data_IF_101851006761
#
_entry.id   IF_101851006761
#
_cell.length_a   1.000
_cell.length_b   1.000
_cell.length_c   1.000
_cell.angle_alpha   90.00
_cell.angle_beta   90.00
_cell.angle_gamma   90.00
#
_symmetry.space_group_name_H-M   'P 1'
#
loop_
_entity.id
_entity.type
_entity.pdbx_description
1 polymer ?
#
# COMPACT_ATOMS: atom_id res chain seq x y z
N UNK A 1 -7.21 15.19 -13.03
CA UNK A 1 -8.12 15.04 -14.69
C UNK A 1 -7.99 13.12 -13.67
N UNK A 2 -9.05 12.44 -13.67
CA UNK A 2 -9.21 11.00 -13.03
C UNK A 2 -10.07 10.32 -14.25
N UNK A 3 -9.48 9.48 -14.24
CA UNK A 3 -10.01 8.23 -15.19
C UNK A 3 -10.80 7.13 -14.34
N UNK A 4 -11.79 6.35 -14.23
CA UNK A 4 -12.64 5.42 -13.34
C UNK A 4 -12.67 4.68 -14.70
N UNK A 5 -12.00 2.85 -14.77
CA UNK A 5 -12.58 2.07 -14.95
C UNK A 5 -12.59 1.12 -14.37
N UNK A 6 -13.52 1.53 -13.01
CA UNK A 6 -13.95 0.17 -12.02
C UNK A 6 -15.31 -0.44 -12.24
N UNK A 7 -15.36 -1.98 -11.60
CA UNK A 7 -16.36 -2.08 -12.22
C UNK A 7 -16.77 -3.22 -13.55
N UNK A 8 -15.46 -3.17 -14.36
CA UNK A 8 -15.58 -4.05 -15.52
C UNK A 8 -14.95 -5.46 -15.64
N UNK A 9 -14.41 -5.74 -16.62
CA UNK A 9 -13.77 -7.60 -17.09
C UNK A 9 -12.48 -7.11 -17.35
N UNK A 10 -11.47 -5.94 -16.74
CA UNK A 10 -10.32 -5.64 -17.29
C UNK A 10 -9.49 -6.76 -16.87
N UNK A 11 -8.57 -7.47 -17.76
CA UNK A 11 -7.85 -8.64 -17.50
C UNK A 11 -6.04 -7.78 -17.23
N UNK A 12 -6.06 -7.45 -18.18
CA UNK A 12 -4.90 -6.60 -19.05
C UNK A 12 -4.47 -4.65 -18.97
N UNK A 13 -3.82 -4.18 -18.42
CA UNK A 13 -3.80 -2.76 -18.32
C UNK A 13 -2.86 -2.42 -19.35
N UNK A 14 -2.39 -3.31 -20.36
CA UNK A 14 -1.56 -3.14 -21.53
C UNK A 14 -2.11 -1.76 -22.14
N UNK A 15 -1.11 -1.02 -22.91
CA UNK A 15 -1.34 -0.41 -23.77
C UNK A 15 -2.58 0.63 -23.92
N UNK A 16 -2.19 1.32 -22.41
CA UNK A 16 -2.76 2.38 -22.45
C UNK A 16 -1.87 3.73 -22.24
N UNK A 17 -1.57 4.30 -22.82
CA UNK A 17 -0.57 5.94 -22.92
C UNK A 17 -1.65 7.01 -21.78
N UNK A 18 -1.84 7.37 -20.87
CA UNK A 18 -2.02 8.37 -20.21
C UNK A 18 -1.91 9.51 -20.58
N UNK A 19 -2.84 10.85 -20.69
CA UNK A 19 -2.46 11.92 -20.60
C UNK A 19 -1.65 12.12 -19.28
N UNK A 20 -0.78 13.25 -19.56
CA UNK A 20 0.38 14.13 -18.88
C UNK A 20 -0.10 14.62 -17.21
N UNK A 21 -1.45 14.78 -17.61
CA UNK A 21 -2.08 15.24 -16.58
C UNK A 21 -3.01 14.32 -15.87
N UNK A 22 -3.15 13.04 -15.73
CA UNK A 22 -3.28 11.73 -15.05
C UNK A 22 -3.40 11.91 -13.38
N UNK A 23 -3.82 12.26 -13.12
CA UNK A 23 -3.73 11.83 -11.34
C UNK A 23 -4.04 11.09 -10.21
N UNK A 24 -5.66 10.57 -10.99
CA UNK A 24 -6.49 10.04 -10.28
C UNK A 24 -6.64 8.63 -11.05
N UNK A 25 -6.34 7.37 -10.67
CA UNK A 25 -6.77 6.35 -11.73
C UNK A 25 -7.55 5.02 -10.39
N UNK A 26 -8.42 4.52 -11.00
CA UNK A 26 -9.40 3.66 -10.39
C UNK A 26 -9.80 2.25 -11.38
N UNK A 27 -9.01 1.24 -10.80
CA UNK A 27 -9.35 0.22 -11.63
C UNK A 27 -9.90 -0.77 -10.84
N UNK A 28 -10.62 -0.73 -9.63
CA UNK A 28 -11.26 -1.67 -8.55
C UNK A 28 -12.21 -2.27 -9.44
N UNK A 29 -12.26 -3.15 -8.83
CA UNK A 29 -13.44 -4.27 -9.25
C UNK A 29 -13.02 -4.82 -10.93
N UNK A 30 -12.10 -5.10 -10.85
CA UNK A 30 -11.54 -6.31 -12.03
C UNK A 30 -10.84 -7.68 -12.26
N UNK A 31 -10.48 -7.93 -13.05
CA UNK A 31 -9.61 -9.02 -12.68
C UNK A 31 -8.35 -9.36 -13.16
N UNK A 32 -7.87 -8.18 -12.88
CA UNK A 32 -6.51 -7.59 -13.02
C UNK A 32 -5.31 -8.86 -12.25
N UNK A 33 -4.81 -9.94 -13.12
CA UNK A 33 -3.64 -10.50 -12.66
C UNK A 33 -1.88 -9.75 -12.30
N UNK A 34 -1.87 -8.65 -13.59
CA UNK A 34 -0.79 -8.17 -13.51
C UNK A 34 -0.80 -6.39 -14.28
N UNK A 35 -0.44 -5.62 -13.87
CA UNK A 35 -0.41 -4.11 -14.36
C UNK A 35 0.59 -3.57 -15.29
N UNK A 36 1.13 -4.38 -15.57
CA UNK A 36 2.23 -4.40 -16.93
C UNK A 36 2.88 -3.01 -16.53
N UNK A 37 4.00 -2.57 -17.52
CA UNK A 37 4.68 -1.51 -17.34
C UNK A 37 3.91 0.25 -17.21
N UNK A 38 3.94 0.44 -15.84
CA UNK A 38 2.89 1.75 -16.27
C UNK A 38 4.03 3.20 -16.13
N UNK A 39 5.30 2.60 -16.72
CA UNK A 39 6.26 3.42 -16.56
C UNK A 39 5.47 4.88 -17.40
N UNK A 40 4.68 5.11 -18.20
CA UNK A 40 4.17 6.34 -19.12
C UNK A 40 3.70 6.85 -18.21
N UNK A 41 3.33 6.33 -16.91
CA UNK A 41 2.23 6.91 -15.60
C UNK A 41 2.65 7.45 -14.68
N UNK A 42 3.95 8.62 -14.50
CA UNK A 42 4.38 8.79 -13.75
C UNK A 42 3.53 9.81 -13.19
N UNK A 43 2.41 10.63 -13.84
CA UNK A 43 2.22 11.80 -12.72
C UNK A 43 0.64 11.39 -12.06
N UNK A 44 0.38 10.45 -11.91
CA UNK A 44 -0.34 9.49 -11.35
C UNK A 44 -0.14 9.45 -9.48
N UNK A 45 -0.78 10.45 -8.71
CA UNK A 45 -1.14 10.70 -7.53
C UNK A 45 -1.55 9.55 -6.40
N UNK A 46 -2.97 8.92 -6.71
CA UNK A 46 -3.88 8.44 -6.28
C UNK A 46 -4.22 6.94 -7.29
N UNK A 47 -4.01 6.09 -6.96
CA UNK A 47 -4.08 4.98 -7.68
C UNK A 47 -4.94 3.55 -6.84
N UNK A 48 -6.32 3.48 -7.39
CA UNK A 48 -7.11 1.79 -6.71
C UNK A 48 -7.57 0.78 -8.04
N UNK A 49 -6.49 -0.50 -7.01
CA UNK A 49 -6.32 -1.24 -7.78
C UNK A 49 -7.23 -2.81 -6.58
N UNK A 50 -7.85 -1.92 -6.36
CA UNK A 50 -8.51 -3.04 -5.22
C UNK A 50 -9.36 -3.97 -6.08
N UNK A 51 -9.86 -4.90 -5.47
CA UNK A 51 -10.55 -6.11 -5.97
C UNK A 51 -10.57 -6.63 -7.18
N UNK A 52 -9.06 -7.10 -7.00
CA UNK A 52 -8.58 -7.72 -8.80
C UNK A 52 -8.04 -8.95 -8.22
N UNK A 53 -7.33 -9.34 -9.28
CA UNK A 53 -6.07 -10.79 -8.86
C UNK A 53 -4.96 -11.06 -8.96
N UNK A 54 -4.22 -9.76 -8.33
CA UNK A 54 -2.94 -9.35 -8.40
C UNK A 54 -2.64 -10.69 -6.95
N UNK A 55 -1.02 -11.08 -7.25
CA UNK A 55 -0.71 -11.90 -6.74
C UNK A 55 0.79 -11.74 -6.35
N UNK A 56 0.96 -10.40 -6.80
CA UNK A 56 1.76 -9.32 -6.42
C UNK A 56 2.14 -8.10 -6.77
N UNK A 57 3.02 -7.23 -6.39
CA UNK A 57 3.17 -6.03 -6.89
C UNK A 57 4.12 -5.79 -7.47
N UNK A 58 3.85 -5.31 -8.83
CA UNK A 58 4.75 -5.10 -9.68
C UNK A 58 4.70 -3.69 -10.72
N UNK A 59 5.45 -3.47 -11.87
CA UNK A 59 5.07 -2.08 -12.86
C UNK A 59 4.64 -0.63 -12.01
N UNK A 60 4.66 -0.54 -10.94
CA UNK A 60 4.94 0.73 -9.87
C UNK A 60 6.05 1.45 -10.11
N UNK A 61 7.50 1.21 -9.94
CA UNK A 61 8.74 1.62 -10.21
C UNK A 61 8.49 3.20 -10.36
N UNK A 62 8.04 3.71 -11.69
CA UNK A 62 8.19 4.98 -12.27
C UNK A 62 7.23 6.29 -11.63
N UNK A 63 6.00 5.68 -10.75
CA UNK A 63 5.27 6.30 -10.43
C UNK A 63 5.30 7.35 -8.87
N UNK A 64 6.75 8.04 -9.16
CA UNK A 64 7.33 9.15 -7.92
C UNK A 64 6.39 9.84 -7.33
N UNK A 65 5.16 10.22 -8.32
CA UNK A 65 4.18 10.98 -7.49
C UNK A 65 2.95 10.13 -6.73
N UNK A 66 2.63 8.83 -6.81
CA UNK A 66 1.82 8.08 -5.91
C UNK A 66 2.45 8.30 -4.29
N UNK A 67 1.28 8.61 -4.03
CA UNK A 67 0.91 8.70 -2.37
C UNK A 67 -0.11 8.21 -2.02
N UNK A 68 -1.06 7.97 -3.01
CA UNK A 68 -2.27 6.46 -2.06
C UNK A 68 -2.42 5.61 -3.02
N UNK A 69 -1.98 3.86 -2.25
CA UNK A 69 -2.40 3.01 -3.38
C UNK A 69 -2.98 2.16 -2.21
N UNK A 70 -3.95 2.12 -3.01
CA UNK A 70 -5.66 0.74 -2.86
C UNK A 70 -5.22 -0.67 -3.53
N UNK A 71 -4.39 -1.14 -2.41
CA UNK A 71 -4.43 -3.16 -3.26
C UNK A 71 -5.33 -4.07 -2.28
N UNK A 72 -5.91 -3.36 -1.80
CA UNK A 72 -7.33 -4.49 -0.96
C UNK A 72 -7.63 -5.13 -1.73
N UNK A 73 -8.14 -6.09 -1.22
CA UNK A 73 -8.52 -7.18 -1.92
C UNK A 73 -7.86 -8.16 -3.06
N UNK A 74 -6.76 -8.61 -2.74
CA UNK A 74 -6.15 -8.91 -3.86
C UNK A 74 -5.71 -10.33 -3.06
N UNK A 75 -4.70 -11.21 -3.93
CA UNK A 75 -4.08 -12.19 -3.50
C UNK A 75 -2.79 -12.16 -2.66
N UNK A 76 -2.16 -10.97 -2.73
CA UNK A 76 -0.73 -10.10 -2.43
C UNK A 76 -0.06 -11.25 -1.17
N UNK A 77 0.55 -11.62 -1.66
CA UNK A 77 1.40 -12.80 -0.04
C UNK A 77 2.96 -11.85 0.43
N UNK A 78 2.74 -10.91 -0.58
CA UNK A 78 4.43 -9.98 0.49
C UNK A 78 4.59 -9.21 -0.33
N UNK A 79 5.19 -7.91 0.56
CA UNK A 79 5.17 -6.60 0.78
C UNK A 79 6.71 -6.05 -0.21
N UNK A 80 6.81 -6.59 -1.13
CA UNK A 80 7.99 -5.76 -1.91
C UNK A 80 7.66 -5.30 -3.64
N UNK A 81 8.86 -4.69 -3.89
CA UNK A 81 8.53 -3.72 -5.44
C UNK A 81 7.84 -2.41 -5.23
N UNK A 82 7.75 -2.05 -4.07
CA UNK A 82 7.52 -0.98 -3.19
C UNK A 82 8.44 0.02 -3.40
N UNK A 83 9.87 0.04 -3.20
CA UNK A 83 11.08 0.79 -3.12
C UNK A 83 11.15 1.65 -4.23
N UNK A 84 11.54 3.31 -3.17
CA UNK A 84 11.75 4.32 -3.91
C UNK A 84 10.43 4.88 -4.39
N UNK A 85 9.26 4.97 -3.89
CA UNK A 85 8.39 5.58 -4.33
C UNK A 85 7.60 6.37 -2.64
N UNK A 86 7.06 7.18 -3.14
CA UNK A 86 6.46 8.05 -2.07
C UNK A 86 5.46 8.00 -1.26
N UNK A 87 5.12 6.95 -1.21
CA UNK A 87 3.76 6.38 -1.08
C UNK A 87 3.29 6.83 0.50
N UNK A 88 2.54 7.47 0.70
CA UNK A 88 2.06 8.53 2.27
C UNK A 88 0.85 6.99 2.68
N UNK A 89 -0.17 6.69 1.95
CA UNK A 89 -1.10 5.60 2.62
C UNK A 89 -1.28 4.36 1.39
N UNK A 90 -1.20 3.74 1.92
CA UNK A 90 -0.90 2.31 1.46
C UNK A 90 -2.50 1.25 2.04
N UNK A 91 -3.10 0.90 1.30
CA UNK A 91 -4.58 -0.29 1.81
C UNK A 91 -3.54 -1.71 1.09
N UNK A 92 -3.97 -2.60 2.24
CA UNK A 92 -3.44 -3.92 1.83
C UNK A 92 -4.34 -4.89 2.26
N UNK A 93 -5.46 -4.68 2.78
CA UNK A 93 -6.51 -5.39 3.77
C UNK A 93 -6.61 -6.43 2.59
N UNK A 94 -7.32 -7.88 3.69
CA UNK A 94 -8.02 -8.70 2.36
C UNK A 94 -6.61 -9.54 1.41
N UNK A 95 -5.57 -9.29 1.97
CA UNK A 95 -4.83 -9.92 1.15
C UNK A 95 -4.02 -11.53 2.02
N UNK A 96 -3.05 -12.10 1.30
CA UNK A 96 -2.07 -13.40 1.57
C UNK A 96 -1.01 -12.90 2.53
N UNK A 97 -0.85 -11.81 3.20
CA UNK A 97 0.26 -10.87 3.55
C UNK A 97 1.11 -12.31 4.89
N UNK A 98 1.93 -12.78 4.88
CA UNK A 98 2.37 -13.82 6.48
C UNK A 98 3.71 -12.28 7.22
N UNK A 99 3.94 -12.11 6.34
CA UNK A 99 5.44 -11.24 7.21
C UNK A 99 5.64 -10.01 6.24
N UNK A 100 6.44 -8.98 7.15
CA UNK A 100 7.27 -7.62 6.37
C UNK A 100 8.52 -7.99 6.04
N UNK A 101 8.81 -9.16 6.46
CA UNK A 101 10.28 -9.51 5.38
C UNK A 101 10.16 -9.60 4.15
N UNK A 102 10.71 -8.88 3.32
CA UNK A 102 11.14 -8.75 2.35
C UNK A 102 12.19 -9.73 2.35
N UNK A 103 12.01 -10.85 0.79
CA UNK A 103 12.95 -11.40 0.12
C UNK A 103 14.87 -11.07 0.08
N UNK A 104 14.40 -9.97 -0.29
CA UNK A 104 15.57 -9.13 0.00
C UNK A 104 15.72 -8.07 1.20
N UNK A 105 16.84 -8.49 1.88
CA UNK A 105 16.88 -7.41 3.18
C UNK A 105 16.97 -6.24 2.85
N UNK A 106 16.71 -5.48 3.76
CA UNK A 106 16.50 -3.85 3.59
C UNK A 106 15.56 -3.28 2.59
N UNK A 107 14.89 -3.89 1.96
CA UNK A 107 13.91 -3.92 0.57
C UNK A 107 12.42 -3.80 1.39
N UNK A 108 11.65 -3.95 0.78
CA UNK A 108 9.94 -3.74 0.73
C UNK A 108 9.33 -2.50 1.81
N UNK A 109 8.78 -3.01 2.85
CA UNK A 109 7.82 -1.78 3.71
C UNK A 109 8.82 -1.21 4.05
N UNK A 110 10.43 -1.05 4.03
CA UNK A 110 11.05 -0.63 5.36
C UNK A 110 11.82 0.87 4.54
N UNK A 111 11.61 0.57 2.94
CA UNK A 111 12.26 1.70 2.08
C UNK A 111 11.46 2.67 1.99
N UNK A 112 9.86 2.57 2.44
CA UNK A 112 8.74 3.55 2.70
C UNK A 112 9.08 4.55 3.83
N UNK A 113 9.62 5.81 3.74
CA UNK A 113 9.85 6.70 4.56
C UNK A 113 8.65 7.42 4.55
N UNK A 114 8.32 7.49 4.05
CA UNK A 114 7.18 8.80 4.22
C UNK A 114 5.67 8.15 4.39
N UNK A 115 5.59 6.81 4.62
CA UNK A 115 4.11 6.10 4.87
C UNK A 115 4.08 6.67 6.22
N UNK A 116 2.51 6.65 5.81
CA UNK A 116 1.75 7.68 7.68
C UNK A 116 0.94 6.29 8.07
N UNK A 117 0.05 5.88 6.61
CA UNK A 117 -1.35 5.30 6.72
C UNK A 117 -0.62 3.46 6.62
N UNK A 118 -1.11 2.81 7.06
CA UNK A 118 -0.94 1.54 6.54
C UNK A 118 -1.85 0.11 7.26
N UNK A 119 -3.01 0.32 5.92
CA UNK A 119 -4.06 -0.80 6.62
C UNK A 119 -3.48 -2.14 6.25
N UNK A 120 -3.63 -3.36 7.25
CA UNK A 120 -3.52 -4.80 7.30
C UNK A 120 -4.14 -5.66 7.81
N UNK A 121 -5.97 -5.15 7.57
CA UNK A 121 -6.85 -6.09 8.28
C UNK A 121 -6.85 -7.80 7.21
N UNK A 122 -7.13 -8.44 7.87
CA UNK A 122 -7.69 -9.66 7.13
C UNK A 122 -6.62 -10.07 6.22
N UNK A 123 -5.52 -10.27 6.64
CA UNK A 123 -3.89 -10.89 6.28
C UNK A 123 -3.56 -12.19 7.12
N UNK A 124 -2.70 -13.03 6.75
CA UNK A 124 -2.48 -13.94 7.20
C UNK A 124 -0.90 -13.92 8.48
N UNK A 125 -1.02 -12.70 9.12
CA UNK A 125 0.49 -12.20 9.67
C UNK A 125 0.47 -13.01 10.77
N UNK A 126 1.75 -13.75 10.72
CA UNK A 126 1.58 -14.69 11.95
C UNK A 126 2.31 -14.25 13.08
N UNK A 127 3.06 -13.30 12.98
CA UNK A 127 3.89 -12.69 13.90
C UNK A 127 3.72 -11.12 13.83
N UNK A 128 3.74 -10.28 15.25
CA UNK A 128 3.86 -9.04 15.42
C UNK A 128 4.77 -8.29 15.36
N UNK A 129 6.16 -8.99 15.32
CA UNK A 129 7.51 -8.53 15.42
C UNK A 129 7.01 -7.09 14.54
N UNK A 130 6.29 -6.51 13.49
CA UNK A 130 6.28 -5.20 12.33
C UNK A 130 5.78 -4.24 13.68
N UNK A 131 5.18 -4.49 14.71
CA UNK A 131 5.05 -3.20 15.92
C UNK A 131 6.50 -2.61 16.35
N UNK A 132 7.69 -3.37 16.68
CA UNK A 132 8.97 -2.16 16.90
C UNK A 132 9.38 -1.82 16.20
N UNK A 133 9.18 -2.04 14.58
CA UNK A 133 9.79 -1.42 13.69
C UNK A 133 9.10 -0.06 13.66
N UNK A 134 7.77 -0.22 13.61
CA UNK A 134 6.93 1.35 13.71
C UNK A 134 7.20 2.17 14.83
N UNK A 135 7.54 1.48 15.90
CA UNK A 135 7.21 1.97 17.43
C UNK A 135 9.23 2.66 17.27
N UNK A 136 10.14 2.01 16.32
CA UNK A 136 11.34 2.49 16.46
C UNK A 136 11.20 3.64 15.15
N UNK A 137 10.46 3.98 14.25
CA UNK A 137 10.31 5.38 13.25
C UNK A 137 9.55 6.46 14.08
N UNK A 138 8.89 6.29 14.57
CA UNK A 138 8.13 7.23 15.85
C UNK A 138 9.18 7.76 17.07
N UNK A 139 10.03 6.62 17.36
CA UNK A 139 10.74 7.35 18.24
C UNK A 139 11.98 8.21 18.07
N UNK A 140 12.02 7.80 16.70
CA UNK A 140 13.27 9.26 16.16
C UNK A 140 12.88 9.82 15.87
N UNK A 141 11.43 10.26 15.13
CA UNK A 141 10.84 11.75 15.20
C UNK A 141 10.65 12.54 16.28
N UNK A 142 10.70 11.94 17.52
CA UNK A 142 10.77 12.54 18.46
C UNK A 142 11.45 12.72 19.74
N UNK A 143 12.42 12.76 19.14
CA UNK A 143 13.83 13.23 19.48
C UNK A 143 14.34 15.21 19.12
N UNK A 144 13.21 15.45 18.54
CA UNK A 144 13.73 17.03 18.21
C UNK A 144 12.43 17.90 18.82
N UNK A 145 11.18 17.62 19.20
CA UNK A 145 10.75 18.83 19.57
C UNK A 145 9.97 18.23 21.38
N UNK A 146 10.21 19.98 21.81
CA UNK A 146 9.55 19.51 23.62
C UNK A 146 8.37 19.98 23.61
N UNK A 147 7.70 19.46 24.28
CA UNK A 147 6.41 19.35 25.37
C UNK A 147 5.06 19.14 24.83
N UNK A 148 4.00 18.77 25.62
CA UNK A 148 3.23 17.60 25.68
C UNK A 148 1.68 17.76 24.84
N UNK A 149 1.11 16.86 24.57
CA UNK A 149 -0.10 16.69 24.13
C UNK A 149 -0.01 15.46 24.35
N UNK A 150 -1.22 14.75 25.44
CA UNK A 150 -2.26 13.80 25.67
C UNK A 150 -1.66 12.66 24.83
N UNK A 151 -0.81 11.83 25.50
CA UNK A 151 -0.49 10.48 25.65
C UNK A 151 -1.44 9.93 26.82
N UNK A 152 -2.58 9.32 26.04
CA UNK A 152 -3.49 8.17 26.18
C UNK A 152 -2.98 7.11 25.27
N UNK A 153 -1.90 6.65 25.96
CA UNK A 153 -0.58 6.28 25.62
C UNK A 153 -1.21 5.14 23.86
N UNK A 154 -0.16 5.88 22.79
CA UNK A 154 0.41 6.73 22.34
C UNK A 154 -0.60 7.54 21.12
N UNK A 155 -1.20 8.06 21.05
CA UNK A 155 -1.81 9.01 19.66
C UNK A 155 -1.05 8.80 18.22
N UNK A 156 -2.59 8.68 17.25
CA UNK A 156 -3.26 8.98 16.17
C UNK A 156 -2.46 8.69 14.86
N UNK A 157 -3.21 8.08 13.97
CA UNK A 157 -3.71 7.55 12.94
C UNK A 157 -2.89 6.23 12.14
N UNK A 158 -3.36 5.51 13.30
CA UNK A 158 -3.58 3.91 12.59
C UNK A 158 -4.46 2.93 13.38
N UNK A 159 -5.76 3.15 12.48
CA UNK A 159 -6.89 2.25 13.06
C UNK A 159 -6.80 0.72 12.40
N UNK A 160 -6.18 0.44 13.04
CA UNK A 160 -5.85 -0.89 13.30
C UNK A 160 -7.71 -2.00 13.76
N UNK A 161 -8.45 -1.99 12.23
CA UNK A 161 -9.53 -2.65 12.96
C UNK A 161 -9.04 -4.25 12.56
N UNK A 162 -8.77 -5.36 13.74
CA UNK A 162 -8.29 -6.55 14.19
C UNK A 162 -9.68 -6.91 14.31
N UNK A 163 -10.83 -7.18 13.00
CA UNK A 163 -11.87 -8.29 13.65
C UNK A 163 -11.49 -9.50 13.63
N UNK A 164 -11.57 -10.04 15.07
CA UNK A 164 -11.99 -11.58 15.33
C UNK A 164 -12.74 -12.38 14.29
N UNK A 165 -12.03 -13.61 13.52
CA UNK A 165 -12.22 -14.07 12.67
C UNK A 165 -13.12 -15.25 13.59
N UNK A 166 -14.70 -15.18 14.27
CA UNK A 166 -14.97 -16.30 15.00
C UNK A 166 -14.50 -17.87 14.39
N UNK A 167 -13.95 -18.68 15.23
CA UNK A 167 -14.06 -19.93 14.70
C UNK A 167 -15.28 -20.63 15.29
N UNK A 168 -15.74 -21.12 14.17
CA UNK A 168 -17.22 -21.91 14.65
C UNK A 168 -16.95 -23.42 14.89
#
# INVERSE_FOLDING_TARGET
>A
MYLNASHNKIEHVSDFTPPWYLTYVNLSYNYITDIGDLSSCWSIVRLNLSHNILESISGLKNLKHLQYLNLSYNLIERIENLDDLNIRELNLEGNYITSFRSAIPGRGINTLSNLRIILLGHNRLSTLSFFKVIITKERIARQSISSPVLIKWFLGCIHLTLRRSKVQ
#
